data_IF_624491030522
#
_entry.id   IF_624491030522
#
_cell.length_a   1.000
_cell.length_b   1.000
_cell.length_c   1.000
_cell.angle_alpha   90.00
_cell.angle_beta   90.00
_cell.angle_gamma   90.00
#
_symmetry.space_group_name_H-M   'P 1'
#
loop_
_entity.id
_entity.type
_entity.pdbx_description
1 polymer ?
#
# COMPACT_ATOMS: atom_id res chain seq x y z
N UNK A 1 14.76 -47.02 5.26
CA UNK A 1 15.41 -45.43 5.20
C UNK A 1 14.89 -45.07 4.52
N UNK A 2 14.10 -44.99 3.21
CA UNK A 2 13.35 -43.57 2.52
C UNK A 2 12.19 -43.28 3.65
N UNK A 3 11.37 -44.02 3.78
CA UNK A 3 10.22 -43.84 4.90
C UNK A 3 10.64 -42.86 5.52
N UNK A 4 11.59 -43.33 6.60
CA UNK A 4 11.98 -42.35 7.55
C UNK A 4 12.67 -40.96 7.22
N UNK A 5 13.15 -40.75 5.71
CA UNK A 5 13.11 -39.54 5.14
C UNK A 5 12.18 -38.86 5.02
N UNK A 6 11.64 -39.87 4.48
CA UNK A 6 10.10 -38.88 4.03
C UNK A 6 9.66 -38.29 5.37
N UNK A 7 9.09 -38.94 6.22
CA UNK A 7 8.78 -38.24 7.62
C UNK A 7 9.63 -36.73 7.72
N UNK A 8 10.73 -37.36 7.86
CA UNK A 8 12.04 -36.08 8.49
C UNK A 8 11.27 -34.81 7.25
N UNK A 9 11.15 -35.14 6.04
CA UNK A 9 11.22 -33.83 5.05
C UNK A 9 9.79 -33.16 5.48
N UNK A 10 8.80 -33.91 5.54
CA UNK A 10 7.60 -33.55 6.25
C UNK A 10 7.45 -32.60 7.23
N UNK A 11 8.17 -33.27 8.49
CA UNK A 11 8.18 -32.49 9.29
C UNK A 11 9.27 -31.19 9.41
N UNK A 12 10.18 -31.04 8.69
CA UNK A 12 10.89 -29.67 8.41
C UNK A 12 9.90 -28.94 7.81
N UNK A 13 8.80 -29.30 6.26
CA UNK A 13 8.09 -28.67 5.98
C UNK A 13 7.19 -28.04 6.54
N UNK A 14 6.08 -28.86 7.83
CA UNK A 14 5.08 -27.88 8.48
C UNK A 14 5.85 -26.82 9.56
N UNK A 15 6.85 -26.57 9.60
CA UNK A 15 7.48 -25.58 10.40
C UNK A 15 7.73 -24.39 10.01
N UNK A 16 7.85 -24.70 8.67
CA UNK A 16 8.28 -23.27 7.52
C UNK A 16 6.68 -22.41 7.44
N UNK A 17 6.67 -21.10 8.45
CA UNK A 17 6.37 -20.32 7.91
C UNK A 17 5.79 -19.55 7.36
N UNK A 18 5.08 -19.45 6.05
CA UNK A 18 4.70 -18.19 5.15
C UNK A 18 4.84 -16.59 5.73
N UNK A 19 5.71 -15.83 5.47
CA UNK A 19 5.71 -14.80 5.98
C UNK A 19 5.36 -13.86 4.72
N UNK A 20 4.15 -13.01 5.38
CA UNK A 20 2.64 -12.15 3.93
C UNK A 20 3.84 -11.12 4.16
N UNK A 21 4.37 -10.24 3.08
CA UNK A 21 4.52 -8.68 3.59
C UNK A 21 3.59 -8.07 2.93
N UNK A 22 2.98 -6.91 3.85
CA UNK A 22 2.32 -6.39 3.20
C UNK A 22 2.65 -5.24 1.90
N UNK A 23 2.19 -5.13 0.46
CA UNK A 23 2.15 -4.04 -0.39
C UNK A 23 1.11 -3.15 -0.39
N UNK A 24 1.31 -1.93 -0.64
CA UNK A 24 0.49 -0.51 -0.80
C UNK A 24 1.09 -0.04 -1.75
N UNK A 25 -0.16 0.58 -2.20
CA UNK A 25 -0.11 1.90 -3.29
C UNK A 25 0.21 2.92 -2.73
N UNK A 26 1.85 3.76 -3.56
CA UNK A 26 2.37 5.11 -2.60
C UNK A 26 2.20 6.07 -3.64
N UNK A 27 1.85 6.89 -3.82
CA UNK A 27 1.82 8.59 -4.24
C UNK A 27 1.94 9.41 -3.47
N UNK A 28 2.40 10.40 -4.08
CA UNK A 28 2.43 12.17 -3.40
C UNK A 28 2.14 13.41 -4.56
N UNK A 29 1.37 13.84 -3.72
CA UNK A 29 0.78 15.16 -4.00
C UNK A 29 0.23 14.88 -5.66
N UNK A 30 -0.25 13.92 -6.17
CA UNK A 30 -1.25 13.75 -7.58
C UNK A 30 -2.61 14.37 -7.61
N UNK A 31 -2.65 14.93 -8.42
CA UNK A 31 -3.86 15.09 -9.18
C UNK A 31 -5.27 14.36 -9.49
N UNK A 32 -5.98 13.67 -8.85
CA UNK A 32 -6.58 12.26 -9.15
C UNK A 32 -5.96 11.42 -8.36
N UNK A 33 -6.74 10.16 -8.47
CA UNK A 33 -6.12 8.83 -8.15
C UNK A 33 -5.81 8.59 -9.68
N UNK A 34 -4.81 8.85 -10.28
CA UNK A 34 -4.66 8.15 -11.93
C UNK A 34 -2.84 8.13 -11.91
N UNK A 35 -2.62 7.47 -12.59
CA UNK A 35 -1.05 7.34 -12.94
C UNK A 35 -0.21 6.50 -11.82
N UNK A 36 0.74 7.48 -11.16
CA UNK A 36 1.17 7.14 -10.24
C UNK A 36 0.79 6.24 -9.00
N UNK A 37 -0.75 7.06 -8.64
CA UNK A 37 -1.33 6.37 -7.64
C UNK A 37 -1.90 5.17 -8.00
N UNK A 38 -1.99 4.59 -9.10
CA UNK A 38 -2.15 3.53 -9.79
C UNK A 38 -1.17 2.86 -10.23
N UNK A 39 -0.36 2.78 -10.50
CA UNK A 39 1.11 2.07 -10.71
C UNK A 39 1.88 1.61 -9.77
N UNK A 40 2.25 2.68 -8.87
CA UNK A 40 3.26 2.57 -8.03
C UNK A 40 3.04 2.16 -6.59
N UNK A 41 3.37 1.06 -6.61
CA UNK A 41 3.38 -0.07 -5.12
C UNK A 41 4.74 0.11 -4.77
N UNK A 42 4.38 -0.43 -3.28
CA UNK A 42 5.87 -0.94 -2.18
C UNK A 42 5.44 -1.70 -1.42
N UNK A 43 6.32 -2.35 -0.88
CA UNK A 43 6.36 -3.21 0.50
C UNK A 43 6.88 -2.03 1.73
N UNK A 44 5.75 -2.49 2.38
CA UNK A 44 6.16 -1.26 3.55
C UNK A 44 6.51 -2.48 4.24
N UNK A 45 7.29 -1.24 5.33
CA UNK A 45 8.18 -1.57 6.80
C UNK A 45 7.11 -2.74 7.42
N UNK A 46 7.64 -3.75 8.47
CA UNK A 46 7.54 -4.21 9.41
C UNK A 46 6.59 -3.75 10.92
N UNK A 47 6.95 -2.44 10.29
CA UNK A 47 5.92 -1.36 11.35
C UNK A 47 4.92 -0.68 11.07
N UNK A 48 4.85 -0.73 9.69
CA UNK A 48 3.35 -0.40 9.08
C UNK A 48 2.67 -1.85 8.52
N UNK A 49 1.52 -1.43 9.12
CA UNK A 49 0.14 -2.37 9.13
C UNK A 49 -1.15 -2.14 8.78
N UNK A 50 -0.69 -0.88 8.04
CA UNK A 50 -1.83 -0.45 6.93
C UNK A 50 -1.67 0.51 5.37
N UNK A 51 -2.43 0.19 4.50
CA UNK A 51 -2.55 1.46 3.54
C UNK A 51 -3.11 2.73 4.03
N UNK A 52 -3.00 3.71 4.17
CA UNK A 52 -3.19 4.83 4.22
C UNK A 52 -3.59 6.18 2.77
N UNK A 53 -4.73 6.74 2.85
CA UNK A 53 -5.13 7.49 1.49
C UNK A 53 -5.61 8.53 2.18
N UNK A 54 -4.86 10.02 2.03
CA UNK A 54 -4.96 11.34 2.02
C UNK A 54 -5.71 11.74 1.04
N UNK A 55 -7.01 12.19 0.91
CA UNK A 55 -7.70 13.25 0.26
C UNK A 55 -7.80 14.61 0.36
N UNK A 56 -6.60 15.50 -0.73
CA UNK A 56 -7.03 16.71 -0.16
C UNK A 56 -7.61 17.00 -1.19
N UNK A 57 -9.21 18.16 -0.84
CA UNK A 57 -10.00 19.24 -1.56
C UNK A 57 -9.90 20.49 -1.40
N UNK A 58 -10.09 21.16 -2.14
CA UNK A 58 -9.74 22.67 -2.63
C UNK A 58 -10.27 23.49 -3.49
N UNK A 59 -10.07 24.61 -3.42
CA UNK A 59 -10.34 25.52 -4.67
C UNK A 59 -9.12 25.60 -5.21
N UNK A 60 -9.05 26.29 -6.79
CA UNK A 60 -7.87 27.65 -6.81
C UNK A 60 -7.42 28.69 -6.28
N UNK A 61 -6.49 29.30 -5.86
CA UNK A 61 -6.51 30.46 -4.49
C UNK A 61 -7.29 31.41 -4.99
N UNK A 62 -7.48 31.73 -6.57
CA UNK A 62 -8.18 32.45 -6.65
C UNK A 62 -9.30 32.24 -7.64
N UNK A 63 -10.77 32.86 -7.64
CA UNK A 63 -11.78 32.89 -8.35
C UNK A 63 -11.52 33.07 -9.92
N UNK A 64 -11.91 32.19 -10.84
CA UNK A 64 -12.13 32.79 -12.52
C UNK A 64 -13.21 31.59 -12.60
N UNK A 65 -13.80 32.62 -13.86
CA UNK A 65 -14.84 32.15 -14.52
C UNK A 65 -14.50 30.70 -15.38
N UNK A 66 -15.53 29.73 -14.82
CA UNK A 66 -14.99 28.51 -15.30
C UNK A 66 -13.51 28.07 -14.56
N UNK A 67 -13.26 28.17 -13.35
CA UNK A 67 -12.51 27.33 -13.07
C UNK A 67 -13.23 25.91 -12.45
N UNK A 68 -11.70 24.59 -13.23
CA UNK A 68 -11.85 23.66 -13.08
C UNK A 68 -12.25 22.86 -11.34
N UNK A 69 -13.83 23.24 -11.02
CA UNK A 69 -14.08 22.38 -9.62
C UNK A 69 -13.10 21.36 -8.88
N UNK A 70 -12.64 21.82 -8.03
CA UNK A 70 -11.98 20.95 -6.82
C UNK A 70 -10.60 20.29 -7.33
N UNK A 71 -9.88 20.87 -6.49
CA UNK A 71 -8.29 20.01 -6.97
C UNK A 71 -8.09 18.90 -5.85
N UNK A 72 -8.44 17.90 -6.55
CA UNK A 72 -8.08 16.66 -5.87
C UNK A 72 -6.69 16.21 -5.79
N UNK A 73 -6.22 16.35 -4.55
CA UNK A 73 -4.71 15.68 -4.30
C UNK A 73 -4.73 14.60 -3.86
N UNK A 74 -4.15 13.64 -4.14
CA UNK A 74 -4.06 12.03 -3.78
C UNK A 74 -2.94 12.16 -2.98
N UNK A 75 -2.60 11.27 -1.73
CA UNK A 75 -1.71 10.29 -1.15
C UNK A 75 -1.90 9.72 -0.58
N UNK A 76 -0.90 8.48 -1.40
CA UNK A 76 -1.17 7.11 -0.67
C UNK A 76 0.27 6.52 0.13
N UNK A 77 -0.14 6.10 1.21
CA UNK A 77 1.32 5.57 1.73
C UNK A 77 1.21 4.48 2.74
N UNK A 78 1.99 3.70 2.87
CA UNK A 78 1.89 2.38 4.54
C UNK A 78 1.98 3.35 5.29
N UNK A 79 1.46 3.41 6.63
CA UNK A 79 0.97 3.52 7.70
C UNK A 79 0.70 2.70 8.87
N UNK A 80 1.14 3.09 10.15
CA UNK A 80 0.74 2.20 11.24
C UNK A 80 -0.46 2.26 11.88
N UNK A 81 -1.04 1.58 11.94
CA UNK A 81 -2.57 1.83 12.56
C UNK A 81 -2.28 2.47 13.74
N UNK A 82 -3.10 3.14 14.05
CA UNK A 82 -2.87 3.72 15.67
C UNK A 82 -4.10 2.55 16.12
N UNK A 83 -4.01 1.96 17.27
CA UNK A 83 -5.27 1.20 18.03
C UNK A 83 -5.89 2.02 19.00
#
# INVERSE_FOLDING_TARGET
MKLSKFYWMIFITCYLSFSHALECYVCTDQEGNREKCLKSTKICEQHQDACFTEIKWGSTPYWSQGAKKTILRFKKMCHKKRM
#
